data_IF_618568801069
#
_entry.id   IF_618568801069
#
_cell.length_a   1.000
_cell.length_b   1.000
_cell.length_c   1.000
_cell.angle_alpha   90.00
_cell.angle_beta   90.00
_cell.angle_gamma   90.00
#
_symmetry.space_group_name_H-M   'P 1'
#
loop_
_entity.id
_entity.type
_entity.pdbx_description
1 polymer ?
#
# COMPACT_ATOMS: atom_id res chain seq x y z
N UNK A 1 -4.17 -11.68 25.74
CA UNK A 1 -4.18 -10.58 24.99
C UNK A 1 -3.19 -10.43 24.30
N UNK A 2 -2.46 -10.84 22.86
CA UNK A 2 -2.17 -10.98 21.98
C UNK A 2 -1.23 -9.60 21.54
N UNK A 3 0.53 -9.70 21.69
CA UNK A 3 0.89 -8.36 21.31
C UNK A 3 0.94 -8.23 20.42
N UNK A 4 0.74 -6.65 20.18
CA UNK A 4 0.45 -6.23 18.18
C UNK A 4 1.92 -5.78 18.09
N UNK A 5 2.27 -6.98 17.24
CA UNK A 5 3.86 -6.67 17.06
C UNK A 5 4.29 -6.13 15.43
N UNK A 6 3.07 -5.68 14.59
CA UNK A 6 3.58 -4.69 13.56
C UNK A 6 2.33 -4.68 13.35
N UNK A 7 1.23 -3.89 12.92
CA UNK A 7 0.16 -3.43 12.13
C UNK A 7 0.24 -2.52 10.57
N UNK A 8 -0.58 -2.76 9.92
CA UNK A 8 -0.65 -2.32 8.58
C UNK A 8 -1.80 -1.28 8.57
N UNK A 9 -2.24 -0.01 8.12
CA UNK A 9 -3.02 0.69 7.78
C UNK A 9 -3.31 1.33 6.93
N UNK A 10 -4.26 1.79 6.09
CA UNK A 10 -4.43 2.46 4.58
C UNK A 10 -4.76 3.78 5.47
N UNK A 11 -4.05 5.02 4.95
CA UNK A 11 -4.19 6.14 4.99
C UNK A 11 -5.84 6.59 4.84
N UNK A 12 -6.27 5.84 3.79
CA UNK A 12 -7.65 6.43 3.00
C UNK A 12 -7.94 4.55 2.33
N UNK A 13 -9.52 4.49 2.44
CA UNK A 13 -10.01 3.33 1.95
C UNK A 13 -10.09 2.68 0.97
N UNK A 14 -9.76 3.88 -0.02
CA UNK A 14 -9.22 3.79 -1.72
C UNK A 14 -8.40 4.45 -2.25
N UNK A 15 -7.68 4.44 -3.19
CA UNK A 15 -6.63 5.55 -3.94
C UNK A 15 -7.22 6.64 -4.09
N UNK A 16 -6.32 8.12 -3.87
CA UNK A 16 -6.89 9.18 -4.05
C UNK A 16 -6.52 9.92 -6.16
N UNK A 17 -7.26 10.45 -6.19
CA UNK A 17 -7.31 10.84 -7.21
C UNK A 17 -6.75 12.09 -7.13
N UNK A 18 -5.37 12.83 -7.95
CA UNK A 18 -4.98 14.19 -8.15
C UNK A 18 -3.90 14.51 -9.44
N UNK A 19 -5.38 14.65 -10.40
CA UNK A 19 -4.72 14.42 -11.89
C UNK A 19 -3.25 15.38 -12.06
N UNK A 20 -2.13 14.51 -12.30
CA UNK A 20 -2.38 13.91 -13.40
C UNK A 20 -1.96 12.70 -12.57
N UNK A 21 -1.93 12.70 -11.38
CA UNK A 21 -1.22 11.43 -10.67
C UNK A 21 -2.71 10.97 -9.45
N UNK A 22 -2.44 9.28 -9.71
CA UNK A 22 -3.33 8.50 -8.59
C UNK A 22 -1.98 8.23 -7.60
N UNK A 23 -2.70 8.10 -6.42
CA UNK A 23 -1.68 8.05 -5.04
C UNK A 23 -2.59 7.18 -3.99
N UNK A 24 -1.81 6.42 -3.36
CA UNK A 24 -1.96 5.79 -2.52
C UNK A 24 -1.10 5.72 -0.86
N UNK A 25 -1.55 6.02 -0.06
CA UNK A 25 -0.52 5.80 1.09
C UNK A 25 -1.26 4.82 2.35
N UNK A 26 0.10 4.34 2.85
CA UNK A 26 -0.43 3.12 4.05
C UNK A 26 0.56 3.57 4.99
N UNK A 27 0.41 3.29 6.57
CA UNK A 27 1.42 3.55 7.57
C UNK A 27 1.45 1.84 8.01
N UNK A 28 3.12 1.81 8.39
CA UNK A 28 3.84 0.94 9.06
C UNK A 28 3.63 0.90 10.87
N UNK A 29 2.88 0.68 11.34
CA UNK A 29 3.21 0.35 12.90
C UNK A 29 3.33 -0.76 13.68
N UNK A 30 4.89 -0.61 14.50
CA UNK A 30 5.15 -1.15 15.56
C UNK A 30 5.36 -1.16 16.67
N UNK A 31 5.03 -1.47 17.77
CA UNK A 31 5.32 -1.75 19.30
C UNK A 31 6.54 -1.84 19.72
N UNK A 32 6.99 -2.51 19.30
CA UNK A 32 8.56 -3.24 19.63
C UNK A 32 9.28 -3.04 18.07
N UNK A 33 10.09 -2.45 17.83
CA UNK A 33 11.10 -2.88 16.57
C UNK A 33 11.46 -4.13 16.23
N UNK A 34 11.33 -4.66 14.87
CA UNK A 34 11.31 -5.93 14.63
C UNK A 34 12.68 -6.23 14.23
N UNK A 35 13.78 -7.51 14.19
CA UNK A 35 14.73 -7.74 13.50
C UNK A 35 14.89 -7.11 12.12
N UNK A 36 13.97 -7.88 11.39
CA UNK A 36 13.32 -7.03 10.12
C UNK A 36 12.48 -7.12 9.54
N UNK A 37 11.88 -5.80 8.95
CA UNK A 37 10.69 -4.94 8.17
C UNK A 37 10.97 -4.69 6.61
N UNK A 38 10.29 -4.77 6.02
CA UNK A 38 10.04 -4.96 4.67
C UNK A 38 8.53 -4.74 4.04
N UNK A 39 8.21 -3.62 3.91
CA UNK A 39 6.76 -3.24 3.22
C UNK A 39 7.16 -2.84 1.77
N UNK A 40 5.93 -3.38 1.11
CA UNK A 40 5.78 -3.66 -0.51
C UNK A 40 4.20 -2.98 -0.42
N UNK A 41 4.55 -1.48 -1.31
CA UNK A 41 3.03 -0.81 -1.14
C UNK A 41 2.94 -0.44 -3.14
N UNK A 42 1.78 -1.35 -3.43
CA UNK A 42 1.45 -1.29 -5.05
C UNK A 42 0.30 -0.22 -5.22
N UNK A 43 0.11 0.25 -6.22
CA UNK A 43 -0.97 0.83 -6.97
C UNK A 43 -1.46 -0.72 -7.85
N UNK A 44 -2.41 -1.19 -8.00
CA UNK A 44 -2.99 -1.77 -8.83
C UNK A 44 -3.77 -1.27 -9.88
N UNK A 45 -4.09 -1.61 -11.16
CA UNK A 45 -5.29 -1.42 -11.56
C UNK A 45 -5.60 -2.79 -12.03
N UNK A 46 -7.29 -2.40 -12.79
CA UNK A 46 -7.77 -3.89 -13.26
C UNK A 46 -7.45 -3.75 -15.25
N UNK A 47 -6.60 -4.65 -15.49
CA UNK A 47 -6.55 -4.85 -16.91
C UNK A 47 -6.89 -6.12 -17.09
N UNK A 48 -7.54 -6.16 -18.12
CA UNK A 48 -8.22 -7.31 -18.73
C UNK A 48 -8.79 -8.09 -17.90
N UNK A 49 -9.47 -7.50 -16.84
CA UNK A 49 -10.23 -8.44 -16.00
C UNK A 49 -9.09 -8.79 -14.27
N UNK A 50 -8.13 -8.64 -14.74
CA UNK A 50 -6.47 -8.75 -13.24
C UNK A 50 -5.93 -7.78 -13.06
N UNK A 51 -6.00 -7.75 -11.73
CA UNK A 51 -5.07 -6.35 -10.54
C UNK A 51 -3.99 -6.69 -11.61
N UNK A 52 -3.18 -5.59 -11.91
CA UNK A 52 -1.36 -5.50 -12.44
C UNK A 52 -1.62 -4.16 -11.74
N UNK A 53 -0.13 -4.68 -11.15
CA UNK A 53 0.60 -3.53 -10.09
C UNK A 53 1.04 -2.56 -11.70
N UNK A 54 1.01 -1.55 -11.07
CA UNK A 54 1.06 -0.24 -12.00
C UNK A 54 2.38 0.57 -11.43
N UNK A 55 2.09 0.63 -10.36
CA UNK A 55 3.25 1.22 -9.35
C UNK A 55 3.50 0.24 -8.05
N UNK A 56 5.32 0.38 -7.75
CA UNK A 56 5.64 -0.11 -6.23
C UNK A 56 6.35 0.71 -5.52
N UNK A 57 6.34 1.04 -4.53
CA UNK A 57 7.21 1.51 -3.21
C UNK A 57 7.61 0.10 -2.84
N UNK A 58 8.85 -0.04 -2.51
CA UNK A 58 9.73 -1.03 -1.68
C UNK A 58 10.46 -0.34 -0.27
N UNK A 59 10.12 -0.86 0.61
CA UNK A 59 11.52 0.32 1.90
C UNK A 59 11.74 -1.16 3.16
N UNK A 60 12.59 -1.24 3.54
CA UNK A 60 12.85 -2.42 4.41
C UNK A 60 13.32 -1.42 5.86
N UNK A 61 13.15 -0.34 5.42
CA UNK A 61 13.65 0.83 7.21
C UNK A 61 12.51 0.10 7.90
N UNK A 62 12.93 -0.17 9.64
CA UNK A 62 12.31 -0.52 10.60
C UNK A 62 11.58 0.40 10.94
N UNK A 63 10.26 0.32 11.18
CA UNK A 63 9.05 1.40 11.85
C UNK A 63 9.92 1.52 13.30
N UNK A 64 9.73 2.60 13.38
CA UNK A 64 9.81 3.31 15.16
C UNK A 64 9.65 4.43 15.33
N UNK A 65 8.32 4.85 16.08
CA UNK A 65 7.26 3.47 15.94
C UNK A 65 6.68 3.15 14.69
N UNK A 66 6.28 4.35 13.89
CA UNK A 66 5.45 4.59 12.71
C UNK A 66 5.98 5.17 12.16
N UNK A 67 5.60 4.31 10.21
CA UNK A 67 6.53 4.88 8.97
C UNK A 67 5.20 4.50 8.24
N UNK A 68 5.49 6.09 7.48
CA UNK A 68 4.43 6.12 5.96
C UNK A 68 5.16 6.00 4.93
N UNK A 69 4.26 5.48 4.08
CA UNK A 69 4.72 4.53 3.02
C UNK A 69 3.74 5.58 1.95
N UNK A 70 4.26 6.20 0.49
CA UNK A 70 3.55 6.59 -0.53
C UNK A 70 3.54 5.37 -1.73
N UNK A 71 2.64 5.74 -2.78
CA UNK A 71 3.32 4.95 -3.82
C UNK A 71 2.03 5.83 -4.79
N UNK A 72 2.74 5.85 -6.17
CA UNK A 72 1.75 6.90 -7.19
C UNK A 72 2.00 6.44 -8.36
N UNK A 73 1.28 6.76 -9.24
CA UNK A 73 1.00 6.49 -10.66
C UNK A 73 0.22 7.24 -11.46
N UNK A 74 1.00 7.37 -12.92
CA UNK A 74 0.03 7.96 -13.79
C UNK A 74 -1.70 7.76 -13.41
N UNK A 75 -2.43 8.98 -13.88
CA UNK A 75 -3.81 8.85 -13.66
C UNK A 75 -4.20 7.94 -15.05
N UNK A 76 -4.84 7.04 -14.72
CA UNK A 76 -5.42 6.55 -16.23
C UNK A 76 -7.29 5.93 -15.20
N UNK A 77 -8.14 6.35 -16.40
CA UNK A 77 -9.21 5.64 -16.32
C UNK A 77 -9.48 4.44 -15.66
N UNK A 78 -10.11 3.59 -14.90
CA UNK A 78 -10.70 2.31 -14.52
C UNK A 78 -10.66 1.89 -13.27
N UNK A 79 -10.38 1.00 -12.82
CA UNK A 79 -11.06 0.35 -11.41
C UNK A 79 -9.15 0.34 -10.93
N UNK A 80 -9.18 0.79 -9.70
CA UNK A 80 -7.83 0.90 -9.02
C UNK A 80 -8.02 0.50 -7.49
N UNK A 81 -6.73 0.03 -7.23
CA UNK A 81 -6.78 -0.13 -5.43
C UNK A 81 -5.21 -0.38 -5.22
N UNK A 82 -5.49 -0.06 -3.63
CA UNK A 82 -3.82 -0.30 -3.02
C UNK A 82 -3.80 -1.46 -2.69
N UNK A 83 -2.57 -2.10 -2.93
CA UNK A 83 -2.24 -3.77 -1.69
C UNK A 83 -0.91 -3.23 -1.09
N UNK A 84 -1.01 -3.81 0.07
CA UNK A 84 0.29 -3.47 0.94
C UNK A 84 0.71 -5.09 1.65
N UNK A 85 2.08 -5.35 1.36
CA UNK A 85 2.46 -6.30 1.70
C UNK A 85 3.49 -5.60 2.88
N UNK A 86 3.45 -6.34 4.38
CA UNK A 86 4.00 -6.25 5.10
C UNK A 86 5.05 -7.70 5.58
N UNK A 87 6.14 -7.51 5.77
CA UNK A 87 7.21 -9.24 6.10
C UNK A 87 8.23 -8.61 7.10
N UNK A 88 8.88 -9.97 7.68
CA UNK A 88 10.27 -9.60 8.38
C UNK A 88 9.90 -10.56 9.77
N UNK A 89 10.38 -10.17 10.65
CA UNK A 89 11.02 -11.17 11.57
C UNK A 89 11.43 -10.34 12.71
N UNK A 90 9.67 -10.68 13.91
CA UNK A 90 10.28 -10.40 15.25
C UNK A 90 10.46 -11.44 16.41
N UNK A 91 11.58 -11.30 17.25
CA UNK A 91 11.40 -12.23 18.24
C UNK A 91 11.72 -13.34 17.62
N UNK A 92 12.43 -13.80 16.39
CA UNK A 92 12.94 -14.94 15.56
C UNK A 92 11.74 -15.52 15.13
N UNK A 93 10.54 -15.02 14.76
CA UNK A 93 9.22 -15.26 14.35
C UNK A 93 8.54 -14.70 12.75
N UNK A 94 8.78 -15.37 11.95
CA UNK A 94 8.39 -14.58 10.76
C UNK A 94 6.99 -14.11 10.82
N UNK A 95 6.70 -12.80 10.16
CA UNK A 95 5.78 -12.33 9.56
C UNK A 95 5.40 -11.90 8.22
N UNK A 96 4.07 -12.22 7.69
CA UNK A 96 3.49 -11.76 6.17
C UNK A 96 1.93 -11.50 6.14
N UNK A 97 2.00 -10.44 6.11
CA UNK A 97 0.58 -9.97 6.06
C UNK A 97 0.62 -9.08 4.67
N UNK A 98 -0.58 -9.85 3.98
CA UNK A 98 -1.15 -9.05 2.82
C UNK A 98 -2.58 -7.94 2.81
N UNK A 99 -2.50 -6.64 2.49
CA UNK A 99 -4.29 -6.12 2.79
C UNK A 99 -4.10 -5.59 1.35
N UNK A 100 -5.48 -5.42 1.27
CA UNK A 100 -5.49 -4.13 0.03
C UNK A 100 -6.96 -2.98 0.57
N UNK A 101 -7.01 -2.12 -0.15
CA UNK A 101 -8.33 -0.86 -0.06
C UNK A 101 -8.82 -1.50 -0.73
N UNK A 102 -10.61 -0.52 -0.45
CA UNK A 102 -11.69 -0.46 -1.35
C UNK A 102 -11.34 -0.36 -3.42
N UNK A 103 -11.91 -0.77 -4.01
CA UNK A 103 -11.60 -0.34 -5.52
C UNK A 103 -12.35 1.09 -5.23
N UNK A 104 -11.42 2.02 -6.25
CA UNK A 104 -11.81 3.06 -6.78
C UNK A 104 -11.79 2.90 -8.06
N UNK A 105 -13.03 3.37 -8.88
CA UNK A 105 -13.32 3.31 -10.15
C UNK A 105 -12.90 4.76 -10.36
N UNK A 106 -12.08 5.29 -11.66
CA UNK A 106 -11.31 6.71 -11.88
C UNK A 106 -12.15 6.46 -13.55
N UNK A 107 -12.75 7.67 -13.61
CA UNK A 107 -13.39 8.23 -14.87
C UNK A 107 -12.21 8.91 -15.63
N UNK A 108 -12.38 8.66 -17.42
CA UNK A 108 -11.52 9.52 -17.81
C UNK A 108 -11.92 11.39 -17.66
N UNK A 109 -13.00 11.83 -16.94
CA UNK A 109 -12.90 13.02 -16.48
C UNK A 109 -11.85 13.17 -15.30
N UNK A 110 -11.89 12.54 -14.53
CA UNK A 110 -10.84 12.85 -13.52
C UNK A 110 -9.36 12.20 -13.81
N UNK A 111 -9.13 11.38 -14.67
CA UNK A 111 -8.13 11.59 -15.77
C UNK A 111 -7.60 11.78 -17.21
N UNK A 112 -8.06 13.07 -17.31
CA UNK A 112 -8.24 13.60 -19.10
C UNK A 112 -7.28 13.24 -19.63
N UNK A 113 -5.72 12.72 -19.54
CA UNK A 113 -4.51 12.19 -20.13
C UNK A 113 -4.41 11.02 -20.38
N UNK A 114 -5.21 10.09 -19.64
CA UNK A 114 -4.36 8.89 -19.90
C UNK A 114 -5.12 8.18 -20.57
#
# INVERSE_FOLDING_TARGET
MAAKSCGLEFTFSRPSVLAPVIFGDAKAECDIPPESHTMELTLDRVVNGSWIPQALTVDSAIPVPTRTYHVSAECVAGDWRIRARVYGSLTNRPFDFTDHTATRTVSTRECPGG
#
